data_IF_257886772528
#
_entry.id   IF_257886772528
#
_cell.length_a   1.000
_cell.length_b   1.000
_cell.length_c   1.000
_cell.angle_alpha   90.00
_cell.angle_beta   90.00
_cell.angle_gamma   90.00
#
_symmetry.space_group_name_H-M   'P 1'
#
loop_
_entity.id
_entity.type
_entity.pdbx_description
1 polymer ?
#
# COMPACT_ATOMS: atom_id res chain seq x y z
N UNK A 1 -5.22 5.45 11.73
CA UNK A 1 -5.83 5.96 10.90
C UNK A 1 -7.15 7.25 11.31
N UNK A 2 -7.06 8.36 10.93
CA UNK A 2 -8.37 8.91 11.71
C UNK A 2 -9.57 8.75 11.27
N UNK A 3 -10.29 9.29 11.30
CA UNK A 3 -11.85 8.98 11.20
C UNK A 3 -12.08 9.28 9.14
N UNK A 4 -11.85 10.43 9.24
CA UNK A 4 -11.52 10.51 7.63
C UNK A 4 -10.86 9.78 6.51
N UNK A 5 -9.84 9.11 7.54
CA UNK A 5 -9.45 7.62 6.36
C UNK A 5 -9.94 6.82 6.41
N UNK A 6 -10.79 6.71 7.54
CA UNK A 6 -11.53 5.28 7.98
C UNK A 6 -13.04 5.18 7.01
N UNK A 7 -13.35 6.64 6.69
CA UNK A 7 -14.85 6.62 6.14
C UNK A 7 -14.49 6.56 4.55
N UNK A 8 -13.21 7.24 3.78
CA UNK A 8 -12.78 6.92 3.04
C UNK A 8 -12.88 5.95 2.31
N UNK A 9 -12.13 4.28 2.63
CA UNK A 9 -11.77 3.68 2.45
C UNK A 9 -13.32 2.38 2.88
N UNK A 10 -14.54 3.17 3.00
CA UNK A 10 -15.95 2.32 3.29
C UNK A 10 -16.04 1.75 4.75
N UNK A 11 -15.43 2.21 5.93
CA UNK A 11 -15.19 1.82 7.17
C UNK A 11 -16.26 2.48 7.84
N UNK A 12 -17.51 1.99 8.14
CA UNK A 12 -18.13 2.26 9.54
C UNK A 12 -18.21 1.86 10.73
N UNK A 13 -18.45 2.28 12.23
CA UNK A 13 -18.47 2.00 13.39
C UNK A 13 -18.63 0.73 13.58
N UNK A 14 -19.41 -0.03 12.67
CA UNK A 14 -20.03 -1.39 13.02
C UNK A 14 -19.10 -2.19 11.51
N UNK A 15 -18.79 -1.68 10.83
CA UNK A 15 -17.90 -2.51 9.85
C UNK A 15 -17.42 -3.84 10.45
N UNK A 16 -17.23 -5.00 10.04
CA UNK A 16 -16.74 -6.33 10.20
C UNK A 16 -15.38 -6.25 10.41
N UNK A 17 -14.58 -6.75 10.87
CA UNK A 17 -13.34 -6.88 10.55
C UNK A 17 -12.93 -7.53 8.98
N UNK A 18 -12.02 -7.18 8.23
CA UNK A 18 -11.91 -7.55 6.93
C UNK A 18 -10.97 -9.15 7.31
N UNK A 19 -10.40 -10.23 5.94
CA UNK A 19 -10.10 -11.03 6.20
C UNK A 19 -9.10 -11.02 6.63
N UNK A 20 -8.67 -12.17 7.49
CA UNK A 20 -6.61 -11.86 8.43
C UNK A 20 -6.71 -10.36 8.50
N UNK A 21 -7.69 -8.86 9.24
CA UNK A 21 -7.02 -7.98 9.62
C UNK A 21 -7.96 -7.90 10.68
N UNK A 22 -7.26 -6.90 11.63
CA UNK A 22 -8.22 -6.48 12.88
C UNK A 22 -8.44 -5.03 13.05
N UNK A 23 -9.41 -4.22 13.20
CA UNK A 23 -9.57 -3.00 13.22
C UNK A 23 -10.30 -2.53 14.84
N UNK A 24 -9.20 -2.34 15.61
CA UNK A 24 -9.29 -1.97 16.76
C UNK A 24 -10.20 -1.17 17.35
N UNK A 25 -11.07 -1.85 18.16
CA UNK A 25 -12.36 -0.84 18.68
C UNK A 25 -11.88 -0.20 20.43
N UNK A 26 -12.77 0.61 21.14
CA UNK A 26 -12.69 1.20 22.23
C UNK A 26 -13.45 -0.06 22.48
N UNK A 27 -13.18 -0.71 24.35
CA UNK A 27 -14.28 -1.41 24.69
C UNK A 27 -15.29 -0.83 25.11
N UNK A 28 -15.37 0.46 25.36
CA UNK A 28 -16.61 0.78 26.37
C UNK A 28 -17.65 1.84 25.25
N UNK A 29 -17.12 2.50 23.70
CA UNK A 29 -17.54 2.92 23.08
C UNK A 29 -17.80 2.19 21.91
N UNK A 30 -17.03 1.23 21.51
CA UNK A 30 -17.55 0.19 20.25
C UNK A 30 -16.65 0.99 19.19
N UNK A 31 -16.62 2.25 19.05
CA UNK A 31 -16.16 3.41 17.99
C UNK A 31 -14.23 3.04 17.88
N UNK A 32 -14.00 3.21 16.70
CA UNK A 32 -12.79 3.08 15.79
C UNK A 32 -11.78 3.91 16.89
N UNK A 33 -10.79 2.94 17.33
CA UNK A 33 -9.56 3.48 17.97
C UNK A 33 -8.88 4.64 17.20
N UNK A 34 -9.07 3.95 15.56
CA UNK A 34 -8.32 4.04 14.38
C UNK A 34 -6.90 3.15 14.28
N UNK A 35 -6.46 2.67 14.94
CA UNK A 35 -5.81 1.39 15.08
C UNK A 35 -6.27 0.44 14.05
N UNK A 36 -5.83 0.27 13.00
CA UNK A 36 -5.51 -1.31 12.14
C UNK A 36 -4.46 -2.09 11.81
N UNK A 37 -4.94 -3.42 11.93
CA UNK A 37 -3.75 -4.25 12.13
C UNK A 37 -4.02 -5.13 11.34
N UNK A 38 -2.88 -6.48 11.12
CA UNK A 38 -2.78 -7.28 10.15
C UNK A 38 -3.21 -6.28 8.80
N UNK A 39 -4.10 -7.79 8.00
CA UNK A 39 -4.18 -7.46 6.65
C UNK A 39 -5.20 -6.13 6.15
N UNK A 40 -6.23 -5.32 7.81
CA UNK A 40 -6.89 -4.55 7.88
C UNK A 40 -6.20 -3.23 7.39
N UNK A 41 -4.79 -2.90 7.31
CA UNK A 41 -3.87 -1.95 6.78
C UNK A 41 -3.74 -1.57 5.27
N UNK A 42 -4.16 -3.24 4.77
CA UNK A 42 -4.06 -2.50 2.66
C UNK A 42 -5.05 -2.13 2.36
N UNK A 43 -6.26 -2.06 2.57
CA UNK A 43 -7.07 -1.32 1.88
C UNK A 43 -6.89 0.46 2.31
N UNK A 44 -6.30 0.69 2.95
CA UNK A 44 -5.31 2.38 3.19
C UNK A 44 -4.63 2.21 2.27
N UNK A 45 -3.37 1.35 2.30
CA UNK A 45 -2.44 1.27 1.43
C UNK A 45 -2.61 1.53 -0.19
N UNK A 46 -3.49 0.76 -0.44
CA UNK A 46 -4.04 0.95 -1.86
C UNK A 46 -4.47 2.11 -2.27
N UNK A 47 -5.11 2.73 -1.12
CA UNK A 47 -6.04 4.19 -1.43
C UNK A 47 -5.06 5.34 -1.48
N UNK A 48 -4.41 5.15 -0.36
CA UNK A 48 -3.16 6.21 -0.44
C UNK A 48 -2.65 6.84 -1.69
N UNK A 49 -2.20 6.11 -2.30
CA UNK A 49 -1.47 6.70 -3.45
C UNK A 49 -1.89 5.95 -4.88
N UNK A 50 -3.03 6.24 -5.49
CA UNK A 50 -4.08 5.80 -6.80
C UNK A 50 -3.44 5.97 -7.55
N UNK A 51 -3.28 5.30 -8.96
CA UNK A 51 -1.61 4.99 -10.19
C UNK A 51 -3.00 6.56 -11.28
N UNK A 52 -2.78 7.66 -10.34
CA UNK A 52 -3.13 9.15 -11.23
C UNK A 52 -1.83 9.25 -11.98
N UNK A 53 -1.63 10.39 -13.02
CA UNK A 53 -0.81 10.67 -13.67
C UNK A 53 0.15 11.14 -12.84
N UNK A 54 -0.24 12.61 -11.86
CA UNK A 54 0.28 13.14 -10.64
C UNK A 54 0.91 12.39 -9.50
N UNK A 55 0.16 11.59 -9.28
CA UNK A 55 1.22 10.50 -8.40
C UNK A 55 1.86 9.78 -9.20
N UNK A 56 1.97 9.02 -10.13
CA UNK A 56 3.03 8.55 -11.07
C UNK A 56 4.09 9.69 -10.85
N UNK A 57 3.78 10.42 -11.12
CA UNK A 57 5.38 11.54 -11.33
C UNK A 57 5.73 11.76 -10.00
N UNK A 58 4.68 12.21 -9.21
CA UNK A 58 5.36 12.03 -7.46
C UNK A 58 5.92 10.80 -7.55
N UNK A 59 5.96 9.32 -7.68
CA UNK A 59 6.42 8.33 -7.59
C UNK A 59 7.75 8.57 -7.79
N UNK A 60 7.74 9.11 -9.10
CA UNK A 60 9.47 8.88 -10.00
C UNK A 60 10.07 10.20 -9.64
N UNK A 61 10.16 11.10 -8.95
CA UNK A 61 10.75 12.34 -8.36
C UNK A 61 10.72 11.97 -7.36
N UNK A 62 10.24 11.14 -6.46
CA UNK A 62 10.92 10.69 -5.20
C UNK A 62 11.77 9.10 -5.29
N UNK A 63 11.78 8.45 -6.37
CA UNK A 63 12.60 7.67 -6.46
C UNK A 63 14.08 8.57 -6.77
N UNK A 64 13.81 9.50 -8.12
CA UNK A 64 15.02 10.46 -8.10
C UNK A 64 15.54 11.17 -6.86
N UNK A 65 14.56 11.22 -6.07
CA UNK A 65 15.61 12.00 -4.70
C UNK A 65 16.00 10.76 -4.03
N UNK A 66 15.37 9.59 -3.64
CA UNK A 66 15.95 8.60 -3.06
C UNK A 66 17.37 8.07 -3.75
N UNK A 67 17.66 7.80 -5.16
CA UNK A 67 18.90 7.88 -5.74
C UNK A 67 19.80 8.40 -5.66
N UNK A 68 19.86 9.83 -5.42
CA UNK A 68 20.38 10.90 -5.22
C UNK A 68 21.34 10.95 -3.73
N UNK A 69 20.49 10.52 -2.90
CA UNK A 69 21.11 10.68 -1.40
C UNK A 69 22.04 8.79 -1.36
N UNK A 70 21.26 8.18 -2.22
CA UNK A 70 21.89 6.55 -2.17
C UNK A 70 23.63 6.91 -2.57
N UNK A 71 23.58 7.99 -3.98
CA UNK A 71 24.97 7.75 -4.42
C UNK A 71 25.62 9.01 -3.95
N UNK A 72 25.13 9.95 -3.24
CA UNK A 72 26.04 10.51 -2.33
C UNK A 72 26.59 9.98 -1.00
N UNK A 73 26.25 8.85 -0.99
CA UNK A 73 27.10 7.80 0.44
C UNK A 73 27.42 6.61 -0.81
N UNK A 74 27.53 6.61 -1.78
CA UNK A 74 28.91 5.26 -2.15
C UNK A 74 27.85 4.33 -3.21
N UNK A 75 26.35 4.56 -2.63
CA UNK A 75 25.21 3.13 -3.22
C UNK A 75 25.03 3.23 -4.63
N UNK A 76 25.98 2.31 -5.03
CA UNK A 76 25.93 2.81 -6.83
C UNK A 76 24.68 2.08 -7.57
N UNK A 77 24.37 0.75 -7.10
CA UNK A 77 22.97 -0.16 -7.70
C UNK A 77 22.39 -0.22 -6.49
N UNK A 78 21.16 -0.70 -6.92
CA UNK A 78 20.02 -1.04 -6.34
C UNK A 78 18.99 -1.79 -6.77
N UNK A 79 17.98 -2.75 -6.14
CA UNK A 79 17.02 -3.73 -6.62
C UNK A 79 15.50 -3.41 -6.00
N UNK A 80 15.28 -2.59 -6.58
CA UNK A 80 13.31 -2.34 -6.10
C UNK A 80 12.92 -3.67 -5.96
N UNK A 81 12.65 -3.36 -4.68
CA UNK A 81 11.79 -4.71 -4.03
C UNK A 81 10.27 -4.40 -4.09
N UNK A 82 9.89 -3.37 -4.39
CA UNK A 82 8.61 -2.33 -4.34
C UNK A 82 7.46 -3.61 -4.62
N UNK A 83 6.73 -4.22 -3.74
CA UNK A 83 5.39 -4.74 -4.93
C UNK A 83 4.56 -3.50 -5.15
N UNK A 84 4.53 -2.93 -6.40
CA UNK A 84 3.60 -2.36 -6.65
C UNK A 84 3.18 -3.22 -7.72
N UNK A 85 2.04 -3.50 -8.10
CA UNK A 85 1.19 -4.13 -9.10
C UNK A 85 0.97 -3.35 -10.55
N UNK A 86 1.72 -2.46 -10.54
CA UNK A 86 2.27 -1.84 -12.03
C UNK A 86 2.05 -2.86 -13.15
N UNK A 87 2.85 -4.28 -12.93
CA UNK A 87 2.90 -5.42 -13.51
C UNK A 87 1.55 -5.98 -13.42
N UNK A 88 0.92 -5.81 -14.93
CA UNK A 88 -0.54 -6.56 -15.02
C UNK A 88 0.12 -7.98 -14.98
N UNK A 89 -0.36 -9.00 -13.62
CA UNK A 89 -0.11 -9.70 -13.26
C UNK A 89 -0.80 -10.84 -14.45
N UNK A 90 -2.39 -10.36 -15.32
CA UNK A 90 -2.44 -10.79 -16.18
C UNK A 90 -1.96 -11.48 -17.24
N UNK A 91 -0.76 -10.80 -17.77
CA UNK A 91 0.50 -11.30 -18.88
C UNK A 91 0.97 -12.21 -18.11
N UNK A 92 1.11 -13.07 -16.96
CA UNK A 92 1.29 -14.39 -16.92
C UNK A 92 0.41 -15.36 -16.58
N UNK A 93 -0.16 -15.76 -17.49
CA UNK A 93 -1.15 -17.17 -17.83
C UNK A 93 -0.62 -18.32 -17.10
N UNK A 94 -2.02 -18.76 -16.46
CA UNK A 94 -1.73 -20.14 -15.62
C UNK A 94 -0.87 -21.20 -16.07
N UNK A 95 0.32 -21.66 -15.10
CA UNK A 95 0.86 -22.72 -15.29
C UNK A 95 1.81 -23.09 -16.55
N UNK A 96 3.33 -22.32 -16.50
CA UNK A 96 4.18 -23.67 -16.67
C UNK A 96 5.33 -22.32 -16.07
N UNK A 97 6.56 -23.04 -15.64
CA UNK A 97 7.95 -22.60 -15.24
C UNK A 97 8.61 -21.76 -16.03
N UNK A 98 9.06 -20.72 -15.42
CA UNK A 98 9.11 -19.40 -16.02
C UNK A 98 10.04 -19.22 -17.58
N UNK A 99 9.43 -19.01 -18.58
CA UNK A 99 10.50 -18.01 -19.63
C UNK A 99 10.02 -16.28 -18.92
N UNK A 100 11.28 -16.53 -18.18
CA UNK A 100 11.48 -15.12 -17.56
C UNK A 100 11.07 -13.80 -18.61
N UNK A 101 10.14 -12.67 -18.12
CA UNK A 101 10.62 -11.63 -17.86
C UNK A 101 11.40 -10.87 -16.78
#
# INVERSE_FOLDING_TARGET
MNRLAMDTVGFEAKSADPPGGIIVRDPETEEFTGVVLENAQQVFRTASLPPTPENLELGYQSLLRSLKTLNQNGITSVSDAGDSGLGDISKCGNGQHPKKC
#
